data_IF_312922770881
#
_entry.id   IF_312922770881
#
_cell.length_a   1.000
_cell.length_b   1.000
_cell.length_c   1.000
_cell.angle_alpha   90.00
_cell.angle_beta   90.00
_cell.angle_gamma   90.00
#
_symmetry.space_group_name_H-M   'P 1'
#
loop_
_entity.id
_entity.type
_entity.pdbx_description
1 polymer ?
#
# COMPACT_ATOMS: atom_id res chain seq x y z
N UNK A 1 -30.64 10.55 25.45
CA UNK A 1 -29.65 10.01 25.14
C UNK A 1 -29.33 9.50 23.57
N UNK A 2 -28.92 10.64 22.98
CA UNK A 2 -29.19 9.60 21.65
C UNK A 2 -27.85 9.76 20.29
N UNK A 3 -26.89 10.40 21.35
CA UNK A 3 -25.69 10.54 20.28
C UNK A 3 -24.29 9.73 20.16
N UNK A 4 -24.60 8.83 21.06
CA UNK A 4 -23.06 7.90 21.21
C UNK A 4 -22.95 6.72 20.09
N UNK A 5 -23.91 6.14 19.17
CA UNK A 5 -24.12 5.17 18.55
C UNK A 5 -23.92 5.49 16.38
N UNK A 6 -23.47 6.64 17.02
CA UNK A 6 -23.73 7.04 15.16
C UNK A 6 -22.42 6.29 14.99
N UNK A 7 -22.20 5.94 12.95
CA UNK A 7 -21.32 5.20 12.93
C UNK A 7 -20.35 6.34 12.90
N UNK A 8 -18.87 6.31 13.01
CA UNK A 8 -18.00 7.67 12.68
C UNK A 8 -17.07 6.80 11.54
N UNK A 9 -16.34 8.25 10.59
CA UNK A 9 -15.26 7.44 9.75
C UNK A 9 -14.12 7.38 10.97
N UNK A 10 -13.18 6.71 10.28
CA UNK A 10 -12.20 6.56 10.72
C UNK A 10 -11.01 7.18 10.74
N UNK A 11 -10.97 7.89 10.03
CA UNK A 11 -9.79 8.73 9.28
C UNK A 11 -10.63 10.30 9.27
N UNK A 12 -9.82 11.28 9.38
CA UNK A 12 -10.28 12.28 9.55
C UNK A 12 -10.99 13.38 8.19
N UNK A 13 -11.44 14.12 7.96
CA UNK A 13 -12.22 14.68 6.74
C UNK A 13 -10.94 14.93 5.29
N UNK A 14 -10.11 15.43 5.82
CA UNK A 14 -9.07 15.79 4.69
C UNK A 14 -8.20 14.20 4.47
N UNK A 15 -8.03 13.29 5.03
CA UNK A 15 -7.73 12.42 5.03
C UNK A 15 -8.63 11.54 3.63
N UNK A 16 -9.95 10.81 4.50
CA UNK A 16 -11.02 10.61 4.15
C UNK A 16 -11.35 11.33 2.39
N UNK A 17 -11.64 12.97 2.34
CA UNK A 17 -11.50 13.32 0.62
C UNK A 17 -10.35 12.71 0.18
N UNK A 18 -9.43 12.55 0.43
CA UNK A 18 -8.30 12.57 -0.62
C UNK A 18 -8.08 10.81 -0.65
N UNK A 19 -8.21 9.83 0.08
CA UNK A 19 -8.58 8.85 -0.02
C UNK A 19 -9.72 8.38 -1.17
N UNK A 20 -10.72 8.79 -1.12
CA UNK A 20 -11.95 8.76 -1.68
C UNK A 20 -11.51 9.19 -3.50
N UNK A 21 -10.83 10.58 -3.14
CA UNK A 21 -10.68 11.32 -4.53
C UNK A 21 -9.61 10.14 -5.15
N UNK A 22 -8.69 9.58 -4.13
CA UNK A 22 -7.71 9.27 -5.12
C UNK A 22 -7.89 7.33 -5.56
N UNK A 23 -9.39 7.09 -4.70
CA UNK A 23 -9.74 5.11 -4.86
C UNK A 23 -10.35 5.72 -6.26
N UNK A 24 -10.95 6.92 -6.48
CA UNK A 24 -11.68 7.33 -7.77
C UNK A 24 -10.82 7.25 -9.00
N UNK A 25 -9.62 7.73 -8.69
CA UNK A 25 -8.73 8.06 -9.96
C UNK A 25 -8.10 6.69 -10.43
N UNK A 26 -7.48 5.51 -9.20
CA UNK A 26 -7.18 4.42 -9.39
C UNK A 26 -7.55 3.49 -10.36
N UNK A 27 -9.48 3.71 -10.26
CA UNK A 27 -10.50 2.88 -10.87
C UNK A 27 -10.39 3.18 -12.44
N UNK A 28 -9.66 4.60 -12.38
CA UNK A 28 -9.51 5.46 -14.10
C UNK A 28 -8.54 4.94 -14.60
N UNK A 29 -7.16 4.85 -13.83
CA UNK A 29 -5.79 4.36 -14.52
C UNK A 29 -5.96 2.77 -14.36
N UNK A 30 -6.46 2.01 -13.22
CA UNK A 30 -6.25 0.43 -13.62
C UNK A 30 -7.50 0.11 -13.36
N UNK A 31 -8.33 0.40 -13.71
CA UNK A 31 -9.56 -0.28 -13.87
C UNK A 31 -10.66 -0.38 -12.68
N UNK A 32 -11.63 -0.49 -12.20
CA UNK A 32 -12.49 -0.59 -11.10
C UNK A 32 -12.49 -2.12 -10.67
N UNK A 33 -12.60 -2.78 -11.59
CA UNK A 33 -12.37 -4.04 -11.24
C UNK A 33 -11.27 -4.68 -10.24
N UNK A 34 -10.59 -4.01 -10.73
CA UNK A 34 -9.14 -4.44 -9.89
C UNK A 34 -9.38 -4.41 -8.55
N UNK A 35 -9.73 -3.57 -8.09
CA UNK A 35 -10.18 -3.14 -6.25
C UNK A 35 -11.51 -4.12 -5.99
N UNK A 36 -12.90 -3.99 -7.06
CA UNK A 36 -13.94 -4.58 -6.45
C UNK A 36 -14.32 -5.79 -6.51
N UNK A 37 -13.15 -6.97 -7.65
CA UNK A 37 -13.34 -7.93 -8.00
C UNK A 37 -12.49 -9.19 -7.84
N UNK A 38 -11.23 -8.23 -7.99
CA UNK A 38 -9.51 -9.71 -7.63
C UNK A 38 -9.52 -9.81 -6.00
N UNK A 39 -9.18 -10.93 -6.31
CA UNK A 39 -9.14 -11.51 -4.61
C UNK A 39 -8.37 -10.40 -4.11
N UNK A 40 -8.61 -10.58 -2.71
CA UNK A 40 -7.43 -9.92 -1.27
C UNK A 40 -6.46 -10.99 -1.36
N UNK A 41 -5.37 -10.56 -1.92
CA UNK A 41 -3.87 -11.19 -1.61
C UNK A 41 -4.22 -11.88 -0.34
N UNK A 42 -3.79 -13.03 0.50
CA UNK A 42 -3.67 -13.54 1.60
C UNK A 42 -2.16 -14.18 1.48
N UNK A 43 -1.64 -14.13 3.15
CA UNK A 43 -0.42 -14.90 3.46
C UNK A 43 -0.96 -16.15 3.32
N UNK A 44 -0.64 -16.91 2.59
CA UNK A 44 -1.29 -18.22 2.58
C UNK A 44 -0.32 -19.28 1.70
N UNK A 45 -0.37 -20.14 1.58
CA UNK A 45 0.48 -21.08 0.36
C UNK A 45 -0.61 -21.02 -1.01
N UNK A 46 -1.71 -20.48 -0.81
CA UNK A 46 -3.17 -20.61 -2.20
C UNK A 46 -1.91 -19.32 -3.23
N UNK A 47 -1.55 -17.72 -2.15
CA UNK A 47 -0.83 -17.28 -3.35
C UNK A 47 0.51 -17.36 -2.78
N UNK A 48 1.15 -17.70 -2.14
CA UNK A 48 2.45 -17.54 -1.96
C UNK A 48 3.10 -19.23 -1.83
N UNK A 49 2.56 -20.19 -2.91
CA UNK A 49 2.87 -21.85 -2.70
C UNK A 49 4.56 -22.02 -2.93
N UNK A 50 5.52 -21.09 -3.15
CA UNK A 50 6.89 -21.25 -3.34
C UNK A 50 7.43 -20.97 -2.01
N UNK A 51 8.37 -22.00 -1.86
CA UNK A 51 9.59 -21.80 -0.57
C UNK A 51 10.24 -21.15 -0.50
N UNK A 52 10.09 -20.25 0.77
CA UNK A 52 11.26 -19.19 0.37
C UNK A 52 12.24 -19.52 1.94
N UNK A 53 13.53 -19.95 1.02
CA UNK A 53 14.53 -20.62 1.76
C UNK A 53 15.84 -19.37 1.73
N UNK A 54 15.18 -17.96 1.80
CA UNK A 54 16.55 -17.21 1.54
C UNK A 54 17.73 -17.01 0.72
N UNK A 55 17.67 -17.80 -0.09
CA UNK A 55 18.13 -17.50 -1.47
C UNK A 55 17.86 -16.15 -2.13
N UNK A 56 18.72 -15.70 -3.35
CA UNK A 56 18.19 -14.90 -3.74
C UNK A 56 17.35 -15.24 -4.88
N UNK A 57 17.38 -16.58 -5.43
CA UNK A 57 16.27 -17.23 -6.42
C UNK A 57 15.06 -17.25 -5.96
N UNK A 58 14.84 -17.72 -4.68
CA UNK A 58 13.61 -17.63 -3.75
C UNK A 58 12.99 -15.81 -3.26
N UNK A 59 14.11 -15.04 -3.65
CA UNK A 59 13.42 -13.92 -3.51
C UNK A 59 12.93 -13.70 -4.60
N UNK A 60 13.21 -13.70 -5.88
CA UNK A 60 13.59 -13.82 -7.28
C UNK A 60 11.93 -13.80 -7.69
N UNK A 61 11.47 -15.77 -6.76
CA UNK A 61 10.42 -16.01 -6.83
C UNK A 61 9.09 -15.61 -6.42
N UNK A 62 9.65 -15.12 -5.28
CA UNK A 62 8.55 -14.18 -4.91
C UNK A 62 8.43 -12.54 -5.28
N UNK A 63 9.43 -12.05 -6.11
CA UNK A 63 9.20 -11.03 -6.13
C UNK A 63 8.51 -11.39 -7.66
N UNK A 64 8.46 -12.75 -8.61
CA UNK A 64 7.71 -12.82 -9.59
C UNK A 64 6.08 -12.91 -9.21
N UNK A 65 5.87 -13.70 -8.19
CA UNK A 65 4.64 -13.83 -7.70
C UNK A 65 3.47 -12.28 -7.64
N UNK A 66 4.81 -11.56 -6.91
CA UNK A 66 4.07 -10.13 -6.32
C UNK A 66 4.00 -9.12 -7.75
N UNK A 67 5.05 -9.11 -8.65
CA UNK A 67 4.88 -8.60 -9.81
C UNK A 67 3.46 -8.92 -10.65
N UNK A 68 3.49 -10.40 -10.71
CA UNK A 68 2.23 -10.98 -11.28
C UNK A 68 0.79 -10.50 -10.73
N UNK A 69 0.98 -10.76 -9.95
CA UNK A 69 -0.39 -9.85 -8.08
C UNK A 69 -0.77 -8.37 -9.19
N UNK A 70 0.80 -7.36 -9.21
CA UNK A 70 0.60 -6.30 -9.52
C UNK A 70 -0.06 -6.11 -10.72
N UNK A 71 -0.02 -7.12 -11.95
CA UNK A 71 0.00 -6.51 -13.32
C UNK A 71 1.37 -5.95 -13.59
N UNK A 72 2.47 -6.27 -13.29
CA UNK A 72 4.14 -5.99 -13.32
C UNK A 72 4.47 -7.15 -14.46
N UNK A 73 4.96 -6.84 -15.52
CA UNK A 73 5.80 -7.91 -16.07
C UNK A 73 7.27 -8.06 -15.31
N UNK A 74 7.48 -8.96 -15.16
CA UNK A 74 8.88 -9.60 -14.28
C UNK A 74 10.09 -9.05 -15.01
N UNK A 75 10.08 -9.32 -16.39
CA UNK A 75 11.47 -9.02 -17.34
C UNK A 75 11.66 -7.53 -17.10
N UNK A 76 10.57 -6.50 -16.76
CA UNK A 76 11.18 -5.35 -16.50
C UNK A 76 11.69 -5.02 -15.15
N UNK A 77 11.81 -5.80 -14.02
CA UNK A 77 12.10 -5.17 -12.69
C UNK A 77 13.32 -6.34 -12.37
N UNK A 78 14.55 -5.44 -12.47
CA UNK A 78 15.48 -5.73 -11.51
C UNK A 78 15.53 -6.16 -10.45
N UNK A 79 16.22 -6.78 -9.60
CA UNK A 79 16.45 -7.54 -7.68
C UNK A 79 17.68 -6.57 -7.90
N UNK A 80 17.76 -6.13 -6.86
CA UNK A 80 19.02 -5.80 -6.19
C UNK A 80 19.10 -6.28 -4.45
N UNK A 81 19.52 -6.91 -4.25
CA UNK A 81 19.67 -7.56 -2.82
C UNK A 81 20.84 -6.41 -1.78
N UNK A 82 20.44 -5.98 -0.84
CA UNK A 82 21.81 -5.52 -0.19
C UNK A 82 21.65 -6.00 1.34
N UNK A 83 22.51 -5.78 2.07
CA UNK A 83 22.68 -6.78 3.63
C UNK A 83 22.75 -5.72 4.88
N UNK A 84 22.56 -4.46 4.53
CA UNK A 84 23.22 -2.98 5.62
C UNK A 84 22.42 -1.77 4.96
N UNK A 85 21.50 -1.32 6.13
CA UNK A 85 21.38 -0.35 6.03
C UNK A 85 21.66 1.15 5.66
N UNK A 86 22.97 1.06 6.11
CA UNK A 86 23.94 1.98 6.67
C UNK A 86 24.82 1.93 5.49
N UNK A 87 24.25 2.20 4.46
CA UNK A 87 25.63 2.15 3.23
C UNK A 87 24.60 2.72 1.96
N UNK A 88 23.08 2.72 1.92
CA UNK A 88 22.69 3.38 0.63
C UNK A 88 22.52 5.07 1.25
N UNK A 89 23.14 5.92 1.16
CA UNK A 89 23.45 7.30 1.13
C UNK A 89 23.21 7.59 -0.20
N UNK A 90 22.29 7.40 -1.06
CA UNK A 90 21.87 7.37 -2.29
C UNK A 90 21.43 9.09 -2.63
N UNK A 91 21.83 9.79 -3.40
CA UNK A 91 22.39 11.37 -3.62
C UNK A 91 21.31 11.02 -5.20
N UNK A 92 20.32 11.61 -5.33
CA UNK A 92 20.03 11.78 -6.51
C UNK A 92 20.73 12.82 -7.33
N UNK A 93 20.62 12.92 -8.92
CA UNK A 93 21.67 13.69 -9.75
C UNK A 93 21.92 15.13 -9.21
N UNK A 94 20.78 15.72 -8.74
CA UNK A 94 20.38 17.22 -8.14
C UNK A 94 20.84 17.42 -6.28
N UNK A 95 21.63 16.26 -5.73
CA UNK A 95 22.04 16.47 -5.12
C UNK A 95 20.88 16.02 -3.35
N UNK A 96 20.05 15.55 -4.18
CA UNK A 96 18.96 15.55 -2.92
C UNK A 96 18.68 13.68 -2.00
N UNK A 97 18.56 13.51 -1.11
CA UNK A 97 18.72 12.06 -0.37
C UNK A 97 17.38 11.51 -0.55
N UNK A 98 17.77 10.75 -1.76
CA UNK A 98 16.47 9.85 -1.72
C UNK A 98 16.13 9.17 -0.20
N UNK A 99 14.54 9.05 0.19
CA UNK A 99 13.96 8.60 1.08
C UNK A 99 14.44 7.28 1.76
N UNK A 100 15.43 6.92 2.84
CA UNK A 100 16.10 5.87 2.95
C UNK A 100 15.32 5.42 4.44
N UNK A 101 14.04 4.98 3.95
CA UNK A 101 12.70 4.69 4.94
C UNK A 101 12.61 3.29 4.63
N UNK A 102 12.53 2.30 3.79
CA UNK A 102 11.94 1.23 4.14
C UNK A 102 12.40 0.15 3.26
N UNK A 103 13.61 -0.89 3.35
CA UNK A 103 13.69 -2.18 2.91
C UNK A 103 13.59 -2.04 1.18
N UNK A 104 13.68 -1.19 0.67
CA UNK A 104 13.00 -0.80 -0.84
C UNK A 104 13.27 0.35 -1.55
N UNK A 105 13.48 0.16 -2.59
CA UNK A 105 13.90 1.74 -3.80
C UNK A 105 14.00 1.37 -4.63
N UNK A 106 12.68 2.38 -4.93
CA UNK A 106 12.68 2.21 -7.06
C UNK A 106 13.49 3.26 -7.51
N UNK A 107 14.39 2.76 -8.50
CA UNK A 107 14.96 3.45 -9.59
C UNK A 107 14.91 2.75 -11.03
N UNK A 108 14.85 4.03 -12.10
CA UNK A 108 14.87 3.75 -13.47
C UNK A 108 16.10 3.58 -14.38
N UNK A 109 16.23 2.66 -14.27
CA UNK A 109 18.13 2.17 -15.06
C UNK A 109 17.81 1.47 -16.64
N UNK A 110 18.37 2.25 -17.29
CA UNK A 110 18.28 1.46 -18.80
C UNK A 110 16.57 1.03 -19.07
N UNK A 111 15.38 1.36 -19.14
CA UNK A 111 14.03 0.65 -19.36
C UNK A 111 13.58 0.14 -18.23
N UNK A 112 14.97 -0.58 -17.20
CA UNK A 112 14.13 -1.58 -16.40
C UNK A 112 14.35 -0.79 -14.97
N UNK A 113 13.37 -1.33 -14.44
CA UNK A 113 13.26 -0.68 -13.15
C UNK A 113 14.09 -1.61 -12.14
N UNK A 114 14.85 -0.88 -11.38
CA UNK A 114 15.51 -1.71 -10.32
C UNK A 114 14.99 -1.24 -8.88
N UNK A 115 14.47 -2.47 -8.08
CA UNK A 115 14.09 -2.55 -6.71
C UNK A 115 15.17 -2.98 -5.58
N UNK A 116 15.82 -2.07 -5.26
CA UNK A 116 16.99 -2.44 -3.86
C UNK A 116 15.86 -3.07 -2.69
N UNK A 117 16.38 -4.44 -2.34
CA UNK A 117 15.45 -5.18 -1.10
C UNK A 117 16.64 -4.93 0.18
N UNK A 118 16.40 -5.03 1.23
CA UNK A 118 16.66 -4.79 2.51
C UNK A 118 16.86 -6.62 2.69
N UNK A 119 17.94 -7.28 2.69
CA UNK A 119 17.59 -9.09 3.16
C UNK A 119 17.93 -9.27 4.62
N UNK A 120 18.60 -8.26 5.40
CA UNK A 120 19.26 -8.72 6.54
C UNK A 120 18.04 -8.88 7.64
N UNK A 121 16.63 -8.48 7.16
CA UNK A 121 15.72 -8.51 7.81
C UNK A 121 14.62 -9.19 7.30
N UNK A 122 14.89 -10.33 6.74
CA UNK A 122 14.20 -11.50 6.50
C UNK A 122 13.19 -12.53 7.39
N UNK A 123 12.86 -12.15 8.30
CA UNK A 123 12.09 -12.83 9.74
C UNK A 123 10.57 -12.77 9.79
N UNK A 124 10.60 -12.17 8.61
CA UNK A 124 8.67 -11.74 8.39
C UNK A 124 8.14 -11.52 6.76
N UNK A 125 8.03 -12.71 6.14
CA UNK A 125 7.57 -12.77 4.99
C UNK A 125 6.30 -11.89 4.35
N UNK A 126 5.45 -11.36 5.37
CA UNK A 126 4.54 -10.41 5.61
C UNK A 126 4.91 -9.45 5.06
N UNK A 127 5.92 -8.23 5.92
CA UNK A 127 6.36 -7.15 5.85
C UNK A 127 7.56 -7.45 4.32
N UNK A 128 7.92 -8.43 4.20
CA UNK A 128 8.92 -8.27 2.91
C UNK A 128 7.73 -8.11 1.17
N UNK A 129 6.60 -9.02 1.59
CA UNK A 129 5.96 -8.94 0.64
C UNK A 129 4.86 -7.55 0.48
N UNK A 130 4.92 -6.78 1.90
CA UNK A 130 4.53 -5.53 1.89
C UNK A 130 5.04 -4.07 0.83
N UNK A 131 7.03 -4.22 1.84
CA UNK A 131 7.30 -3.64 0.89
C UNK A 131 7.77 -4.00 -0.95
N UNK A 132 7.85 -5.79 -1.29
CA UNK A 132 7.77 -5.37 -2.53
C UNK A 132 6.68 -5.25 -3.76
N UNK A 133 5.39 -4.87 -2.86
CA UNK A 133 4.29 -4.75 -3.43
C UNK A 133 4.29 -2.82 -3.31
N UNK A 134 5.22 -2.39 -2.08
CA UNK A 134 4.71 -0.75 -2.49
C UNK A 134 6.22 -0.46 -3.33
N UNK A 135 7.16 -1.20 -3.70
CA UNK A 135 8.42 -0.43 -4.81
C UNK A 135 7.51 -0.96 -6.26
N UNK A 136 6.84 -1.91 -5.90
CA UNK A 136 5.87 -2.16 -7.53
C UNK A 136 5.20 -0.94 -7.77
N UNK A 137 4.29 -0.48 -6.74
CA UNK A 137 3.65 0.43 -6.94
C UNK A 137 3.78 1.80 -7.59
N UNK A 138 5.24 2.26 -6.45
CA UNK A 138 6.32 3.08 -7.55
C UNK A 138 6.54 2.91 -8.99
N UNK A 139 6.79 1.71 -9.72
CA UNK A 139 6.57 1.26 -10.98
C UNK A 139 5.38 1.38 -11.42
N UNK A 140 4.41 0.92 -10.87
CA UNK A 140 2.58 1.65 -11.72
C UNK A 140 2.48 2.32 -11.81
N UNK A 141 3.08 3.48 -10.97
CA UNK A 141 2.84 4.97 -10.85
C UNK A 141 3.56 6.12 -11.68
N UNK A 142 5.18 6.05 -11.27
CA UNK A 142 5.95 6.58 -11.71
C UNK A 142 6.95 6.16 -13.52
N UNK A 143 6.80 4.56 -13.10
CA UNK A 143 7.53 3.78 -14.43
C UNK A 143 6.21 3.83 -15.42
N UNK A 144 5.18 3.91 -14.88
CA UNK A 144 4.06 4.03 -16.32
C UNK A 144 3.82 4.96 -16.44
N UNK A 145 4.58 6.20 -16.18
CA UNK A 145 4.06 7.82 -16.30
C UNK A 145 2.94 8.31 -15.98
N UNK A 146 1.91 7.88 -14.98
CA UNK A 146 0.76 8.14 -14.46
C UNK A 146 0.94 9.39 -13.51
N UNK A 147 1.99 9.29 -12.95
CA UNK A 147 2.63 10.68 -12.03
C UNK A 147 3.88 10.75 -12.28
N UNK A 148 4.09 12.03 -11.86
CA UNK A 148 5.73 12.27 -11.96
C UNK A 148 6.71 12.44 -10.98
N UNK A 149 6.09 11.64 -9.70
CA UNK A 149 6.79 11.82 -8.25
C UNK A 149 7.04 12.34 -7.31
N UNK A 150 6.70 13.75 -7.96
CA UNK A 150 7.14 15.10 -6.76
C UNK A 150 5.25 15.57 -6.25
N UNK A 151 4.85 14.42 -6.64
CA UNK A 151 3.32 15.07 -5.60
C UNK A 151 3.65 14.72 -4.42
N UNK A 152 2.77 15.84 -3.75
CA UNK A 152 2.82 15.82 -1.96
C UNK A 152 2.47 14.28 -1.59
N UNK A 153 1.83 13.91 -2.07
CA UNK A 153 1.06 12.33 -1.85
C UNK A 153 2.13 11.00 -2.41
N UNK A 154 2.87 11.18 -2.66
CA UNK A 154 3.55 10.51 -3.50
C UNK A 154 4.01 8.70 -3.01
N UNK A 155 4.58 8.71 -1.71
CA UNK A 155 3.79 7.84 -0.64
C UNK A 155 2.63 7.62 -0.21
N UNK A 156 1.80 7.76 0.13
CA UNK A 156 0.94 7.20 0.19
C UNK A 156 -0.50 7.23 -0.81
N UNK A 157 0.00 7.80 -1.54
CA UNK A 157 -0.39 7.17 -3.07
C UNK A 157 -0.08 5.29 -3.72
N UNK A 158 1.51 5.23 -3.35
CA UNK A 158 2.09 4.44 -3.65
C UNK A 158 1.60 3.07 -2.88
N UNK A 159 1.55 3.73 -1.44
CA UNK A 159 0.70 2.70 -0.53
C UNK A 159 -0.61 2.28 -0.67
N UNK A 160 -1.73 3.50 -1.42
CA UNK A 160 -2.97 3.14 -1.35
C UNK A 160 -3.02 2.34 -2.81
N UNK A 161 -2.20 2.36 -3.35
CA UNK A 161 -1.75 1.66 -5.03
C UNK A 161 -1.60 0.29 -4.21
N UNK A 162 -1.13 0.12 -3.54
CA UNK A 162 -0.35 -1.69 -3.24
C UNK A 162 -1.88 -1.95 -2.60
N UNK A 163 -2.61 -1.49 -1.88
CA UNK A 163 -3.60 -1.62 -1.30
C UNK A 163 -5.07 -2.10 -2.48
N UNK A 164 -4.81 -1.47 -3.51
CA UNK A 164 -5.45 -1.07 -4.52
C UNK A 164 -5.27 -2.52 -5.32
N UNK A 165 -4.03 -2.91 -5.11
CA UNK A 165 -4.37 -4.51 -5.96
C UNK A 165 -4.01 -5.45 -5.03
N UNK A 166 -4.74 -5.22 -3.74
CA UNK A 166 -4.47 -6.20 -2.97
C UNK A 166 -3.81 -6.28 -1.81
N UNK A 167 -3.10 -6.21 -1.77
CA UNK A 167 -1.85 -6.11 -0.65
C UNK A 167 -2.09 -5.34 0.94
N UNK A 168 -3.50 -4.87 0.70
CA UNK A 168 -3.37 -4.36 1.79
C UNK A 168 -3.35 -4.77 2.94
N UNK A 169 -3.49 -5.87 3.15
CA UNK A 169 -3.21 -7.13 4.38
C UNK A 169 -2.00 -6.89 4.87
N UNK A 170 -0.52 -7.03 3.62
CA UNK A 170 0.76 -6.70 4.28
C UNK A 170 1.17 -5.57 5.00
N UNK A 171 0.59 -4.29 4.16
CA UNK A 171 0.89 -3.22 4.34
C UNK A 171 0.21 -2.42 5.51
N UNK A 172 -0.92 -3.40 6.13
CA UNK A 172 -2.14 -2.53 6.89
C UNK A 172 -1.41 -3.40 8.32
N UNK A 173 -1.37 -4.58 8.01
CA UNK A 173 -0.45 -5.31 9.38
C UNK A 173 0.57 -4.54 10.26
N UNK A 174 0.88 -3.96 9.59
CA UNK A 174 2.07 -3.34 9.77
C UNK A 174 2.63 -2.01 8.78
N UNK A 175 2.19 -1.19 9.38
CA UNK A 175 2.27 0.17 8.87
C UNK A 175 3.86 1.00 8.84
N UNK A 176 4.01 1.43 7.99
CA UNK A 176 5.50 2.16 7.59
C UNK A 176 5.45 3.51 8.69
N UNK A 177 6.18 3.46 10.10
CA UNK A 177 6.10 4.27 10.74
C UNK A 177 6.96 5.36 10.02
N UNK A 178 6.63 6.56 9.93
CA UNK A 178 7.58 8.03 9.86
C UNK A 178 7.17 8.67 10.85
N UNK A 179 8.28 9.44 11.46
CA UNK A 179 8.00 10.65 12.42
C UNK A 179 8.86 11.70 11.98
N UNK A 180 8.53 11.51 10.23
CA UNK A 180 9.58 12.91 9.64
C UNK A 180 8.47 14.05 8.95
N UNK A 181 8.24 14.70 9.02
CA UNK A 181 7.70 16.28 8.39
C UNK A 181 6.63 16.93 9.10
N UNK A 182 6.16 17.91 9.25
CA UNK A 182 5.11 18.74 9.89
C UNK A 182 4.85 19.28 8.20
N UNK A 183 4.26 18.27 7.48
CA UNK A 183 3.39 18.34 6.04
C UNK A 183 1.68 18.34 6.41
N UNK A 184 0.72 19.74 5.79
CA UNK A 184 -0.52 19.79 5.82
C UNK A 184 -0.94 18.93 4.69
N UNK A 185 -2.41 18.67 4.83
CA UNK A 185 -3.05 18.43 3.43
C UNK A 185 -3.39 19.87 3.19
N UNK A 186 -3.52 19.78 2.02
CA UNK A 186 -3.54 20.97 0.68
C UNK A 186 -4.68 21.58 1.39
N UNK A 187 -4.56 22.63 1.18
CA UNK A 187 -5.73 23.83 1.74
C UNK A 187 -6.56 23.81 2.91
N UNK A 188 -5.90 23.13 4.33
CA UNK A 188 -6.17 22.76 5.91
C UNK A 188 -5.06 23.07 6.57
N UNK A 189 -5.19 22.82 7.68
CA UNK A 189 -4.47 22.87 8.82
C UNK A 189 -3.76 21.20 9.89
N UNK A 190 -5.02 20.81 8.95
CA UNK A 190 -4.71 18.72 9.40
C UNK A 190 -3.41 18.61 8.95
N UNK A 191 -2.78 17.91 9.99
CA UNK A 191 -1.29 17.37 9.62
C UNK A 191 -1.24 15.98 8.79
N UNK A 192 -0.97 15.77 7.89
CA UNK A 192 -0.87 14.81 6.56
C UNK A 192 0.47 14.24 6.93
N UNK A 193 0.50 12.77 7.14
CA UNK A 193 1.94 11.68 7.24
C UNK A 193 2.25 11.81 5.66
N UNK A 194 3.23 10.77 5.86
CA UNK A 194 4.19 10.82 4.72
C UNK A 194 3.98 9.24 4.12
N UNK A 195 3.40 8.05 5.01
CA UNK A 195 2.38 7.28 4.67
C UNK A 195 1.32 6.86 5.57
N UNK A 196 0.60 5.98 4.82
CA UNK A 196 -0.83 5.48 4.99
C UNK A 196 -0.51 4.92 6.57
N UNK A 197 -1.56 5.81 7.41
CA UNK A 197 -1.92 5.19 8.59
C UNK A 197 -2.36 4.27 8.95
N UNK A 198 -2.26 3.67 10.15
CA UNK A 198 -3.36 2.18 10.54
C UNK A 198 -5.20 2.94 9.75
N UNK A 199 -5.52 3.91 10.73
CA UNK A 199 -7.13 4.16 9.82
C UNK A 199 -7.28 4.39 8.89
N UNK A 200 -6.13 4.92 8.00
CA UNK A 200 -6.44 4.54 6.13
C UNK A 200 -6.32 3.77 5.76
N UNK A 201 -5.10 2.74 5.67
CA UNK A 201 -5.16 1.29 5.43
C UNK A 201 -6.32 0.55 5.64
N UNK A 202 -7.10 0.67 7.07
CA UNK A 202 -8.10 0.06 7.73
C UNK A 202 -9.61 0.50 6.86
N UNK A 203 -9.89 2.26 6.39
CA UNK A 203 -10.59 2.38 5.42
C UNK A 203 -10.58 2.25 4.03
N UNK A 204 -9.58 2.09 3.64
CA UNK A 204 -9.22 1.69 2.34
C UNK A 204 -9.44 0.11 1.88
N UNK A 205 -9.40 -1.04 2.94
CA UNK A 205 -9.76 -2.30 3.29
C UNK A 205 -11.57 -2.22 3.53
N UNK A 206 -11.95 -1.12 4.09
CA UNK A 206 -13.43 -1.14 4.16
C UNK A 206 -13.97 -0.62 3.10
N UNK A 207 -13.29 0.45 1.80
CA UNK A 207 -14.17 0.38 0.89
C UNK A 207 -13.64 -1.07 0.29
N UNK A 208 -13.04 -1.87 -0.05
CA UNK A 208 -12.91 -2.95 -0.49
C UNK A 208 -14.47 -3.96 -0.51
N UNK A 209 -14.11 -4.19 0.93
CA UNK A 209 -15.23 -4.95 1.53
C UNK A 209 -16.53 -4.17 1.30
N UNK A 210 -17.14 -3.00 1.09
CA UNK A 210 -18.01 -2.10 0.64
C UNK A 210 -18.55 -2.71 -0.47
N UNK A 211 -17.82 -2.60 -1.21
CA UNK A 211 -17.90 -2.73 -3.24
C UNK A 211 -18.15 -4.59 -3.53
N UNK A 212 -17.87 -5.27 -2.49
CA UNK A 212 -18.13 -7.07 -2.58
C UNK A 212 -19.31 -6.94 -1.46
N UNK A 213 -20.04 -6.12 -0.81
CA UNK A 213 -21.35 -6.25 -0.11
C UNK A 213 -20.81 -7.30 1.16
N UNK A 214 -19.56 -7.22 1.65
CA UNK A 214 -18.96 -7.80 2.58
C UNK A 214 -19.07 -7.03 4.01
N UNK A 215 -19.70 -7.29 4.68
CA UNK A 215 -19.98 -6.80 5.74
C UNK A 215 -18.87 -7.71 6.96
N UNK A 216 -18.84 -8.87 6.65
CA UNK A 216 -17.65 -9.72 7.22
C UNK A 216 -17.01 -10.57 6.42
N UNK A 217 -15.70 -9.71 5.68
CA UNK A 217 -15.62 -10.51 4.88
C UNK A 217 -14.25 -11.72 4.99
N UNK A 218 -14.53 -13.05 4.78
CA UNK A 218 -13.31 -14.30 4.87
C UNK A 218 -12.21 -13.70 4.81
N UNK A 219 -11.42 -13.11 4.53
CA UNK A 219 -10.13 -12.12 4.82
C UNK A 219 -9.61 -11.54 6.53
N UNK A 220 -11.07 -11.20 7.28
CA UNK A 220 -10.82 -10.26 8.28
C UNK A 220 -9.90 -11.30 9.46
N UNK A 221 -9.77 -12.49 9.35
CA UNK A 221 -9.08 -13.21 10.54
C UNK A 221 -7.50 -12.88 10.09
N UNK A 222 -7.53 -12.31 9.14
CA UNK A 222 -5.80 -12.33 8.17
C UNK A 222 -5.32 -10.59 8.86
N UNK A 223 -6.00 -9.76 9.36
CA UNK A 223 -6.03 -8.50 9.94
C UNK A 223 -5.35 -8.60 10.79
N UNK A 224 -4.34 -7.56 11.50
CA UNK A 224 -3.69 -7.61 12.65
C UNK A 224 -4.72 -6.88 13.68
N UNK A 225 -4.55 -7.49 14.99
CA UNK A 225 -5.12 -7.08 16.36
C UNK A 225 -5.66 -5.27 16.12
N UNK A 226 -4.48 -4.65 16.11
CA UNK A 226 -5.13 -2.70 15.82
C UNK A 226 -5.73 -3.10 14.32
N UNK A 227 -5.70 -3.46 13.55
CA UNK A 227 -5.97 -3.16 12.19
C UNK A 227 -7.75 -3.34 11.91
N UNK A 228 -8.08 -4.39 13.26
CA UNK A 228 -10.01 -5.26 12.89
C UNK A 228 -10.50 -3.99 13.38
N UNK A 229 -10.36 -3.63 14.78
CA UNK A 229 -11.31 -2.34 14.99
C UNK A 229 -11.39 -1.08 14.36
N UNK A 230 -10.46 -0.71 14.03
CA UNK A 230 -10.44 0.14 12.69
C UNK A 230 -11.44 -0.23 11.28
N UNK A 231 -11.18 -1.70 10.68
CA UNK A 231 -11.79 -1.76 9.83
C UNK A 231 -13.55 -2.07 10.09
N UNK A 232 -13.62 -2.53 11.46
CA UNK A 232 -14.62 -2.82 11.80
C UNK A 232 -15.50 -1.39 11.88
N UNK A 233 -14.76 -0.19 12.43
CA UNK A 233 -15.59 0.60 12.33
C UNK A 233 -15.55 1.47 10.81
N UNK A 234 -15.17 1.31 10.35
CA UNK A 234 -14.87 1.90 8.72
C UNK A 234 -15.91 0.94 8.00
N UNK A 235 -16.19 -0.10 7.53
CA UNK A 235 -17.13 -0.64 6.77
C UNK A 235 -18.35 -0.88 6.99
N UNK A 236 -18.21 -0.52 8.81
CA UNK A 236 -19.80 -0.08 9.68
C UNK A 236 -20.05 1.45 9.07
N UNK A 237 -19.24 2.24 9.33
CA UNK A 237 -19.78 3.78 9.27
C UNK A 237 -20.19 3.63 7.18
N UNK A 238 -19.44 2.91 6.22
CA UNK A 238 -19.78 3.13 4.94
C UNK A 238 -21.07 1.97 4.94
N UNK A 239 -21.00 1.20 5.14
CA UNK A 239 -22.48 0.31 5.22
C UNK A 239 -23.59 1.30 5.81
N UNK A 240 -23.67 1.42 7.15
CA UNK A 240 -24.86 2.04 7.78
C UNK A 240 -24.95 3.89 7.27
N UNK A 241 -24.28 4.44 6.67
CA UNK A 241 -24.50 6.11 6.44
C UNK A 241 -24.58 6.12 5.17
N UNK A 242 -23.81 5.21 3.44
CA UNK A 242 -23.28 5.64 2.62
C UNK A 242 -22.20 7.02 2.42
N UNK A 243 -22.02 7.52 3.14
CA UNK A 243 -21.33 8.64 3.17
C UNK A 243 -19.74 8.67 3.20
N UNK A 244 -19.92 8.63 1.29
CA UNK A 244 -18.57 8.17 0.72
C UNK A 244 -18.80 8.79 -0.57
N UNK A 245 -17.78 9.42 -1.37
CA UNK A 245 -18.14 10.39 -2.42
C UNK A 245 -17.59 9.29 -3.42
N UNK A 246 -16.26 7.81 -3.07
CA UNK A 246 -16.40 6.59 -3.54
C UNK A 246 -17.17 5.32 -3.49
N UNK A 247 -18.30 5.41 -3.84
CA UNK A 247 -19.33 4.09 -3.77
C UNK A 247 -19.72 2.93 -4.53
N UNK A 248 -20.53 1.84 -4.79
CA UNK A 248 -20.53 0.54 -5.07
C UNK A 248 -21.77 1.29 -6.16
#
# INVERSE_FOLDING_TARGET
MFGWFKPQCPVDAAAKRWMEDRLQWLSEEFGRDTFTRRAMILPTNDFFPDPMDGTEASVRNLLDQVCRYMDVDPDRVELELFTNPTELWLVNDDGKYLPTGAAGLYEEQNGKTVIHIETSGMLNLSSFVGTMAHELAHLRLMGEGRVHGDEYDNELLTDLTAVFHGFGIFLGNSPRNSDSLNSQWPGTDLRRPEYMTLPMFAYALAHTAWFRGQRKPDWLPFLSFDLKPCFRQGIRYLMETGNSTFRP
#
